data_IF_806347703430
#
_entry.id   IF_806347703430
#
_cell.length_a   1.000
_cell.length_b   1.000
_cell.length_c   1.000
_cell.angle_alpha   90.00
_cell.angle_beta   90.00
_cell.angle_gamma   90.00
#
_symmetry.space_group_name_H-M   'P 1'
#
loop_
_entity.id
_entity.type
_entity.pdbx_description
1 polymer ?
#
# COMPACT_ATOMS: atom_id res chain seq x y z
N UNK A 1 9.06 54.56 9.78
CA UNK A 1 9.84 54.42 8.91
C UNK A 1 9.43 52.73 8.68
N UNK A 2 8.54 52.18 8.07
CA UNK A 2 7.92 50.63 8.43
C UNK A 2 8.11 49.93 7.54
N UNK A 3 9.54 48.64 7.73
CA UNK A 3 9.32 47.81 6.38
C UNK A 3 8.56 47.35 6.16
N UNK A 4 7.65 46.48 4.76
CA UNK A 4 6.91 45.27 5.21
C UNK A 4 7.73 44.21 5.06
N UNK A 5 7.59 43.34 6.09
CA UNK A 5 7.58 41.93 6.45
C UNK A 5 6.98 41.15 4.79
N UNK A 6 8.06 40.50 3.80
CA UNK A 6 7.91 39.89 2.41
C UNK A 6 8.09 38.63 3.03
N UNK A 7 7.51 37.32 3.29
CA UNK A 7 7.45 36.08 3.64
C UNK A 7 5.87 35.46 2.99
N UNK A 8 5.89 35.17 1.45
CA UNK A 8 5.43 34.18 1.06
C UNK A 8 6.02 32.69 1.65
N UNK A 9 5.33 32.62 3.27
CA UNK A 9 5.25 31.11 2.96
C UNK A 9 4.91 30.28 2.05
N UNK A 10 5.76 29.52 1.08
CA UNK A 10 5.11 28.54 0.62
C UNK A 10 4.95 27.35 1.11
N UNK A 11 3.64 26.82 1.36
CA UNK A 11 3.31 25.74 1.50
C UNK A 11 3.81 24.42 0.72
N UNK A 12 4.83 24.14 1.23
CA UNK A 12 5.56 23.42 0.19
C UNK A 12 5.30 21.84 0.81
N UNK A 13 4.06 21.25 0.65
CA UNK A 13 3.70 20.06 0.82
C UNK A 13 4.12 19.05 -0.08
N UNK A 14 4.82 19.26 -1.21
CA UNK A 14 5.46 18.74 -2.43
C UNK A 14 6.78 18.70 -2.15
N UNK A 15 7.30 19.50 -1.34
CA UNK A 15 8.52 19.60 -1.17
C UNK A 15 9.59 19.17 -1.38
N UNK A 16 9.49 17.42 -0.56
CA UNK A 16 10.24 15.92 -0.09
C UNK A 16 10.25 15.48 -1.87
N UNK A 17 8.89 15.82 -2.71
CA UNK A 17 9.01 14.71 -4.19
C UNK A 17 9.99 15.92 -4.90
N UNK A 18 10.60 16.79 -4.63
CA UNK A 18 12.27 17.38 -5.64
C UNK A 18 13.16 16.49 -4.78
N UNK A 19 13.22 15.93 -4.17
CA UNK A 19 14.51 14.89 -4.13
C UNK A 19 14.28 13.71 -4.80
N UNK A 20 15.30 13.39 -5.47
CA UNK A 20 15.19 12.48 -6.64
C UNK A 20 15.17 11.21 -6.17
N UNK A 21 15.79 10.72 -5.03
CA UNK A 21 15.91 9.32 -4.02
C UNK A 21 14.36 9.62 -3.26
N UNK A 22 13.74 10.41 -2.99
CA UNK A 22 12.13 10.12 -2.23
C UNK A 22 11.32 10.28 -3.35
N UNK A 23 11.63 11.11 -4.30
CA UNK A 23 10.30 10.68 -5.79
C UNK A 23 10.31 9.34 -6.35
N UNK A 24 11.37 8.34 -6.25
CA UNK A 24 11.57 7.37 -6.97
C UNK A 24 11.01 5.83 -5.78
N UNK A 25 11.47 6.42 -4.31
CA UNK A 25 10.96 5.34 -3.47
C UNK A 25 9.58 5.52 -3.49
N UNK A 26 8.91 7.03 -3.87
CA UNK A 26 7.17 7.19 -3.43
C UNK A 26 6.50 6.73 -4.66
N UNK A 27 7.34 6.80 -6.17
CA UNK A 27 6.47 5.97 -7.07
C UNK A 27 6.95 4.93 -6.73
N UNK A 28 7.70 4.11 -6.21
CA UNK A 28 7.62 2.90 -5.91
C UNK A 28 7.10 2.20 -5.17
N UNK A 29 6.70 3.03 -3.85
CA UNK A 29 6.18 2.50 -2.93
C UNK A 29 4.25 2.64 -3.00
N UNK A 30 3.64 3.36 -4.15
CA UNK A 30 2.77 3.21 -4.60
C UNK A 30 2.19 2.15 -5.24
N UNK A 31 3.80 1.85 -6.82
CA UNK A 31 3.31 0.52 -7.59
C UNK A 31 3.38 -0.71 -6.59
N UNK A 32 4.40 -0.48 -5.51
CA UNK A 32 4.24 -2.09 -4.57
C UNK A 32 3.11 -1.84 -3.69
N UNK A 33 2.49 -1.00 -3.33
CA UNK A 33 1.00 -1.51 -2.81
C UNK A 33 -0.06 -1.73 -3.15
N UNK A 34 -0.37 -0.90 -4.69
CA UNK A 34 -1.35 -1.30 -6.11
C UNK A 34 -1.00 -2.44 -6.16
N UNK A 35 0.58 -3.34 -6.30
CA UNK A 35 0.72 -4.40 -6.77
C UNK A 35 0.26 -5.30 -6.07
N UNK A 36 0.41 -5.26 -4.22
CA UNK A 36 0.01 -6.13 -3.28
C UNK A 36 -1.71 -6.27 -3.55
N UNK A 37 -2.00 -5.07 -3.56
CA UNK A 37 -3.57 -5.15 -3.23
C UNK A 37 -4.00 -6.03 -4.80
N UNK A 38 -3.49 -5.76 -5.38
CA UNK A 38 -3.91 -6.68 -7.29
C UNK A 38 -3.81 -7.82 -6.42
N UNK A 39 -2.36 -8.47 -5.95
CA UNK A 39 -2.46 -9.90 -5.72
C UNK A 39 -3.41 -10.26 -5.29
N UNK A 40 -3.56 -9.50 -3.68
CA UNK A 40 -4.85 -10.39 -3.19
C UNK A 40 -6.26 -10.25 -3.53
N UNK A 41 -6.26 -9.47 -3.92
CA UNK A 41 -7.73 -9.71 -5.29
C UNK A 41 -7.72 -10.77 -6.01
N UNK A 42 -6.95 -10.74 -6.81
CA UNK A 42 -6.32 -12.08 -7.78
C UNK A 42 -6.26 -13.47 -7.29
N UNK A 43 -5.77 -13.46 -6.27
CA UNK A 43 -5.64 -14.53 -5.38
C UNK A 43 -6.76 -15.19 -4.78
N UNK A 44 -7.70 -14.03 -4.00
CA UNK A 44 -9.41 -14.40 -3.92
C UNK A 44 -10.02 -14.64 -5.03
N UNK A 45 -9.72 -14.11 -6.22
CA UNK A 45 -10.45 -14.37 -7.44
C UNK A 45 -9.89 -15.65 -7.98
N UNK A 46 -9.21 -16.28 -8.33
CA UNK A 46 -8.66 -17.70 -7.88
C UNK A 46 -9.16 -18.47 -7.59
N UNK A 47 -8.85 -18.57 -6.09
CA UNK A 47 -9.94 -19.73 -5.37
C UNK A 47 -11.23 -19.45 -5.57
N UNK A 48 -12.25 -18.30 -6.24
CA UNK A 48 -13.48 -18.40 -6.23
C UNK A 48 -13.87 -19.17 -7.54
N UNK A 49 -12.41 -18.51 -8.26
CA UNK A 49 -12.87 -19.65 -10.02
C UNK A 49 -12.52 -21.12 -9.70
N UNK A 50 -11.83 -21.62 -9.13
CA UNK A 50 -11.59 -22.97 -9.03
C UNK A 50 -12.20 -23.41 -8.36
N UNK A 51 -12.93 -23.56 -6.90
CA UNK A 51 -13.75 -23.77 -6.63
C UNK A 51 -15.18 -23.51 -6.43
N UNK A 52 -15.59 -22.74 -7.04
CA UNK A 52 -17.09 -22.31 -6.89
C UNK A 52 -17.79 -22.35 -5.74
N UNK A 53 -17.12 -22.01 -4.49
CA UNK A 53 -17.63 -22.22 -3.53
C UNK A 53 -16.83 -21.21 -2.20
N UNK A 54 -18.02 -20.07 -2.16
CA UNK A 54 -17.27 -18.80 -1.60
C UNK A 54 -16.61 -19.68 0.19
N UNK A 55 -17.28 -20.40 0.42
CA UNK A 55 -16.49 -21.37 1.57
C UNK A 55 -14.89 -21.62 1.60
N UNK A 56 -14.87 -22.29 0.74
CA UNK A 56 -13.24 -22.63 0.57
C UNK A 56 -12.65 -21.25 0.61
N UNK A 57 -13.04 -20.69 -0.03
CA UNK A 57 -12.04 -18.83 0.17
C UNK A 57 -12.05 -18.63 1.34
N UNK A 58 -13.44 -18.60 1.84
CA UNK A 58 -13.34 -18.06 3.69
C UNK A 58 -12.16 -18.83 4.40
N UNK A 59 -11.99 -20.64 4.26
CA UNK A 59 -11.20 -21.98 5.25
C UNK A 59 -9.94 -21.12 4.49
N UNK A 60 -9.32 -21.01 3.44
CA UNK A 60 -8.06 -21.18 2.50
C UNK A 60 -7.75 -19.51 3.10
N UNK A 61 -8.75 -18.29 3.36
CA UNK A 61 -8.22 -17.40 3.79
C UNK A 61 -7.57 -17.59 6.24
N UNK A 62 -8.61 -18.14 6.20
CA UNK A 62 -8.60 -18.60 8.03
C UNK A 62 -7.23 -19.73 7.81
N UNK A 63 -6.71 -20.08 6.84
CA UNK A 63 -5.64 -21.02 7.49
C UNK A 63 -4.21 -20.42 6.37
N UNK A 64 -4.53 -18.94 5.50
CA UNK A 64 -3.08 -17.86 5.95
C UNK A 64 -2.53 -17.27 7.73
N UNK A 65 -3.25 -17.45 8.23
CA UNK A 65 -2.97 -16.68 9.92
C UNK A 65 -2.34 -17.91 10.16
N UNK A 66 -2.70 -19.66 10.23
CA UNK A 66 -1.82 -20.20 10.84
C UNK A 66 -0.42 -20.63 11.19
N UNK A 67 0.25 -19.89 10.06
CA UNK A 67 1.88 -19.78 10.21
C UNK A 67 1.52 -18.52 11.18
N UNK A 68 1.16 -17.59 11.11
CA UNK A 68 1.60 -16.42 12.41
C UNK A 68 0.83 -16.90 13.98
N UNK A 69 -0.07 -18.15 13.61
CA UNK A 69 -0.67 -18.45 15.22
C UNK A 69 0.74 -19.39 15.38
N UNK A 70 1.54 -20.42 14.60
CA UNK A 70 2.12 -21.56 15.43
C UNK A 70 3.78 -20.45 15.06
N UNK A 71 4.00 -19.89 14.50
CA UNK A 71 5.43 -19.51 14.03
C UNK A 71 5.17 -17.78 14.58
N UNK A 72 4.65 -17.25 15.31
CA UNK A 72 4.68 -16.11 15.37
C UNK A 72 5.58 -15.65 16.59
N UNK A 73 6.13 -14.31 16.65
CA UNK A 73 7.22 -14.52 17.86
C UNK A 73 6.33 -14.68 18.88
#
# INVERSE_FOLDING_TARGET
MMRPERGVRSLGTFRSLRNRNYRLYFWGQIVSLTGTWMQSVGQAWLILTLTHSALALGFTAALQFLPMLLIGP
#
